data_IF_680297046571
#
_entry.id   IF_680297046571
#
_cell.length_a   1.000
_cell.length_b   1.000
_cell.length_c   1.000
_cell.angle_alpha   90.00
_cell.angle_beta   90.00
_cell.angle_gamma   90.00
#
_symmetry.space_group_name_H-M   'P 1'
#
loop_
_entity.id
_entity.type
_entity.pdbx_description
1 polymer ?
#
# COMPACT_ATOMS: atom_id res chain seq x y z
N UNK A 1 42.20 -86.02 -2.81
CA UNK A 1 40.51 -85.78 -2.76
C UNK A 1 41.33 -84.22 -2.33
N UNK A 2 41.37 -83.30 -3.56
CA UNK A 2 41.60 -81.48 -3.35
C UNK A 2 40.23 -81.34 -3.48
N UNK A 3 39.46 -80.39 -2.64
CA UNK A 3 38.21 -79.36 -3.03
C UNK A 3 38.91 -78.09 -3.23
N UNK A 4 38.55 -77.84 -4.83
CA UNK A 4 38.70 -76.65 -5.39
C UNK A 4 38.13 -75.66 -4.37
N UNK A 5 39.05 -74.83 -3.65
CA UNK A 5 38.58 -73.67 -2.76
C UNK A 5 39.03 -72.37 -3.27
N UNK A 6 38.89 -72.45 -4.79
CA UNK A 6 39.34 -70.72 -5.63
C UNK A 6 38.31 -69.96 -6.53
N UNK A 7 37.29 -71.23 -6.86
CA UNK A 7 36.25 -70.27 -6.91
C UNK A 7 35.14 -69.24 -6.59
N UNK A 8 35.18 -69.52 -5.03
CA UNK A 8 34.52 -68.66 -4.32
C UNK A 8 35.02 -66.95 -4.08
N UNK A 9 36.09 -66.92 -3.79
CA UNK A 9 36.84 -65.87 -3.64
C UNK A 9 36.97 -64.82 -4.65
N UNK A 10 36.89 -65.37 -5.64
CA UNK A 10 37.03 -64.28 -7.58
C UNK A 10 35.82 -63.80 -7.52
N UNK A 11 35.03 -64.94 -7.40
CA UNK A 11 33.17 -64.12 -7.43
C UNK A 11 33.20 -62.94 -6.62
N UNK A 12 33.33 -63.24 -4.88
CA UNK A 12 33.23 -61.87 -4.52
C UNK A 12 33.93 -60.61 -4.67
N UNK A 13 35.36 -60.81 -5.31
CA UNK A 13 35.87 -59.68 -5.69
C UNK A 13 35.21 -58.75 -6.36
N UNK A 14 34.73 -59.49 -8.08
CA UNK A 14 33.89 -59.11 -9.19
C UNK A 14 33.03 -57.78 -8.57
N UNK A 15 32.04 -58.79 -7.63
CA UNK A 15 30.94 -58.43 -7.11
C UNK A 15 31.18 -56.81 -6.17
N UNK A 16 32.23 -57.04 -5.73
CA UNK A 16 32.58 -55.76 -5.08
C UNK A 16 32.96 -54.70 -5.99
N UNK A 17 33.56 -55.35 -6.92
CA UNK A 17 34.35 -53.69 -8.04
C UNK A 17 33.34 -53.39 -9.04
N UNK A 18 32.43 -54.14 -9.31
CA UNK A 18 31.07 -53.86 -9.89
C UNK A 18 30.35 -52.86 -9.41
N UNK A 19 30.15 -52.91 -7.67
CA UNK A 19 29.56 -52.30 -6.67
C UNK A 19 30.16 -50.52 -6.63
N UNK A 20 31.37 -50.80 -6.45
CA UNK A 20 32.10 -49.90 -6.32
C UNK A 20 31.94 -48.60 -7.88
N UNK A 21 32.25 -49.35 -8.58
CA UNK A 21 31.95 -48.73 -9.88
C UNK A 21 30.52 -47.84 -10.48
N UNK A 22 29.39 -48.78 -9.99
CA UNK A 22 28.37 -48.14 -10.03
C UNK A 22 28.07 -46.67 -8.87
N UNK A 23 28.44 -46.62 -7.78
CA UNK A 23 28.59 -45.66 -6.86
C UNK A 23 29.65 -45.05 -7.25
N UNK A 24 30.49 -45.28 -7.89
CA UNK A 24 31.12 -43.91 -8.59
C UNK A 24 30.59 -43.19 -9.94
N UNK A 25 30.37 -43.75 -10.53
CA UNK A 25 29.73 -43.76 -11.54
C UNK A 25 28.07 -42.61 -11.20
N UNK A 26 27.62 -42.55 -10.00
CA UNK A 26 26.31 -42.22 -9.41
C UNK A 26 26.74 -40.55 -9.25
N UNK A 27 27.66 -40.34 -8.57
CA UNK A 27 28.33 -39.28 -8.49
C UNK A 27 29.08 -38.05 -9.22
N UNK A 28 29.12 -38.68 -10.59
CA UNK A 28 29.12 -37.89 -11.78
C UNK A 28 27.97 -36.46 -11.84
N UNK A 29 27.63 -35.59 -10.45
CA UNK A 29 26.67 -35.49 -10.56
C UNK A 29 26.90 -34.24 -11.81
N UNK A 30 25.48 -34.03 -12.19
CA UNK A 30 25.19 -32.93 -13.49
C UNK A 30 26.36 -31.24 -12.72
N UNK A 31 26.99 -31.24 -13.94
CA UNK A 31 27.60 -29.87 -13.87
C UNK A 31 27.01 -29.37 -14.66
N UNK A 32 26.25 -28.35 -13.84
CA UNK A 32 25.63 -27.00 -14.55
C UNK A 32 26.68 -26.44 -15.58
N UNK A 33 26.79 -26.24 -16.90
CA UNK A 33 27.56 -25.24 -16.81
C UNK A 33 27.47 -24.09 -16.51
N UNK A 34 28.76 -22.99 -15.88
CA UNK A 34 28.47 -22.23 -15.62
C UNK A 34 27.90 -21.35 -16.44
N UNK A 35 26.83 -20.16 -15.52
CA UNK A 35 26.04 -19.81 -16.22
C UNK A 35 27.04 -18.25 -16.41
N UNK A 36 27.15 -18.45 -18.31
CA UNK A 36 27.93 -17.21 -19.02
C UNK A 36 28.21 -16.40 -18.10
N UNK A 37 29.55 -15.71 -17.94
CA UNK A 37 29.62 -14.71 -17.09
C UNK A 37 29.17 -13.05 -17.81
N UNK A 38 28.01 -12.39 -17.64
CA UNK A 38 27.54 -11.16 -17.75
C UNK A 38 28.49 -10.48 -18.23
N UNK A 39 29.03 -10.37 -19.09
CA UNK A 39 30.21 -9.46 -19.75
C UNK A 39 29.46 -8.69 -19.79
N UNK A 40 28.40 -7.77 -19.80
CA UNK A 40 27.90 -6.85 -19.92
C UNK A 40 28.08 -5.52 -19.50
N UNK A 41 28.22 -4.73 -19.47
CA UNK A 41 29.02 -3.54 -19.37
C UNK A 41 27.35 -2.48 -18.83
N UNK A 42 28.04 -2.53 -17.57
CA UNK A 42 26.24 -1.73 -16.48
C UNK A 42 26.76 -0.41 -17.59
N UNK A 43 25.81 -0.06 -18.42
CA UNK A 43 25.18 0.97 -18.19
C UNK A 43 24.55 1.49 -16.75
N UNK A 44 24.95 2.82 -16.36
CA UNK A 44 23.90 2.98 -15.45
C UNK A 44 22.68 3.86 -16.29
N UNK A 45 21.90 3.42 -16.47
CA UNK A 45 20.16 3.58 -16.67
C UNK A 45 19.56 4.76 -15.59
N UNK A 46 19.87 4.70 -14.63
CA UNK A 46 19.19 5.66 -13.52
C UNK A 46 20.04 7.19 -13.95
N UNK A 47 19.40 7.67 -14.69
CA UNK A 47 19.57 9.42 -14.76
C UNK A 47 18.96 9.90 -13.25
N UNK A 48 18.64 9.63 -12.30
CA UNK A 48 18.42 10.34 -11.27
C UNK A 48 19.41 11.38 -11.06
N UNK A 49 19.23 12.66 -11.13
CA UNK A 49 19.87 13.48 -10.30
C UNK A 49 20.87 13.20 -9.01
N UNK A 50 22.17 13.06 -8.69
CA UNK A 50 22.71 12.90 -7.87
C UNK A 50 22.66 14.06 -6.57
N UNK A 51 21.34 15.11 -7.23
CA UNK A 51 21.06 15.95 -5.92
C UNK A 51 20.28 15.81 -5.22
N UNK A 52 20.02 15.43 -3.99
CA UNK A 52 18.51 14.89 -3.10
C UNK A 52 17.78 16.19 -3.51
N UNK A 53 16.80 15.85 -4.19
CA UNK A 53 15.82 16.74 -4.10
C UNK A 53 14.55 16.66 -2.68
N UNK A 54 14.72 17.87 -2.06
CA UNK A 54 14.06 18.18 -0.94
C UNK A 54 12.60 18.10 -1.81
N UNK A 55 11.57 16.89 -1.25
CA UNK A 55 10.56 17.00 -1.71
C UNK A 55 9.80 17.61 -0.11
N UNK A 56 8.68 18.48 -0.66
CA UNK A 56 8.38 19.29 0.07
C UNK A 56 7.17 18.26 1.28
N UNK A 57 7.84 17.69 2.68
CA UNK A 57 7.21 17.20 3.34
C UNK A 57 5.94 17.74 4.08
N UNK A 58 5.40 18.92 3.57
CA UNK A 58 4.19 19.83 3.55
C UNK A 58 3.58 19.89 2.55
N UNK A 59 2.89 19.04 1.79
CA UNK A 59 1.44 19.08 1.04
C UNK A 59 0.29 19.75 2.12
N UNK A 60 0.36 20.86 1.71
CA UNK A 60 -1.27 21.09 2.45
C UNK A 60 -2.37 20.32 2.26
N UNK A 61 -2.94 20.52 3.52
CA UNK A 61 -3.98 19.38 3.11
C UNK A 61 -5.32 19.88 2.60
N UNK A 62 -5.68 18.83 1.62
CA UNK A 62 -6.86 19.74 0.64
C UNK A 62 -8.04 18.75 1.79
N UNK A 63 -8.94 20.14 1.47
CA UNK A 63 -10.13 19.64 1.89
C UNK A 63 -11.31 19.09 0.68
N UNK A 64 -11.57 17.86 0.65
CA UNK A 64 -11.95 17.36 -0.48
C UNK A 64 -13.20 15.86 -0.32
N UNK A 65 -13.94 16.03 -0.80
CA UNK A 65 -14.88 14.95 -0.83
C UNK A 65 -13.91 13.37 -1.07
N UNK A 66 -14.18 12.36 -0.27
CA UNK A 66 -13.82 11.11 -0.74
C UNK A 66 -14.69 9.94 -1.21
N UNK A 67 -14.49 9.36 -1.63
CA UNK A 67 -15.12 7.66 -2.07
C UNK A 67 -15.52 6.84 -1.20
N UNK A 68 -14.85 7.09 0.13
CA UNK A 68 -15.09 6.62 1.53
C UNK A 68 -15.88 7.18 2.40
N UNK A 69 -16.28 8.24 2.04
CA UNK A 69 -17.07 9.04 2.51
C UNK A 69 -18.56 9.49 2.68
N UNK A 70 -19.29 8.32 3.07
CA UNK A 70 -20.86 8.16 2.29
C UNK A 70 -21.42 8.98 2.94
N UNK A 71 -21.25 9.85 3.71
CA UNK A 71 -22.47 10.80 4.06
C UNK A 71 -21.40 12.05 4.92
N UNK A 72 -22.71 13.22 4.65
CA UNK A 72 -22.20 14.39 5.19
C UNK A 72 -21.55 14.05 6.76
N UNK A 73 -21.85 13.54 7.59
CA UNK A 73 -21.32 13.52 8.72
C UNK A 73 -20.03 12.62 8.75
N UNK A 74 -19.70 11.93 8.00
CA UNK A 74 -18.44 11.23 7.81
C UNK A 74 -17.44 11.91 7.15
N UNK A 75 -17.59 12.27 5.94
CA UNK A 75 -16.59 14.06 5.61
C UNK A 75 -16.42 14.50 6.54
N UNK A 76 -17.01 15.07 7.29
CA UNK A 76 -16.89 16.48 8.32
C UNK A 76 -16.18 15.80 9.52
N UNK A 77 -16.27 14.83 9.97
CA UNK A 77 -15.49 13.81 10.82
C UNK A 77 -13.65 13.95 10.21
N UNK A 78 -13.86 13.07 9.32
CA UNK A 78 -12.47 13.19 8.45
C UNK A 78 -11.70 14.55 8.75
N UNK A 79 -12.50 15.39 7.55
CA UNK A 79 -11.53 17.17 7.82
C UNK A 79 -11.30 17.44 9.04
N UNK A 80 -12.32 17.35 10.15
CA UNK A 80 -11.71 17.65 11.26
C UNK A 80 -10.99 17.19 12.52
N UNK A 81 -10.90 15.70 11.61
CA UNK A 81 -9.68 14.78 12.41
C UNK A 81 -8.25 15.06 11.73
N UNK A 82 -8.22 14.95 10.47
CA UNK A 82 -7.22 15.72 9.85
C UNK A 82 -6.37 16.62 10.18
N UNK A 83 -7.31 17.43 10.72
CA UNK A 83 -6.85 18.96 10.79
C UNK A 83 -6.39 19.68 12.33
N UNK A 84 -6.87 18.31 12.86
CA UNK A 84 -6.70 18.38 14.53
C UNK A 84 -7.89 19.40 15.31
N UNK A 85 -9.04 19.04 14.21
CA UNK A 85 -10.17 20.05 14.89
C UNK A 85 -10.82 18.74 15.43
N UNK A 86 -12.25 19.14 16.54
CA UNK A 86 -13.36 19.00 16.45
C UNK A 86 -14.46 18.80 16.08
N UNK A 87 -14.89 17.58 15.27
CA UNK A 87 -16.49 17.99 14.99
C UNK A 87 -17.11 17.93 16.04
N UNK A 88 -18.16 19.26 16.05
CA UNK A 88 -19.56 19.33 16.86
C UNK A 88 -20.89 19.20 15.70
N UNK A 89 -21.41 18.08 15.88
CA UNK A 89 -22.54 17.69 14.83
C UNK A 89 -23.91 17.80 15.73
N UNK A 90 -24.50 18.72 15.20
CA UNK A 90 -25.91 19.06 16.22
C UNK A 90 -27.09 19.18 15.48
N UNK A 91 -26.51 18.10 13.93
CA UNK A 91 -28.19 18.24 13.19
C UNK A 91 -28.55 16.81 13.72
N UNK A 92 -30.18 16.29 13.14
CA UNK A 92 -31.05 15.50 14.08
C UNK A 92 -30.63 14.36 13.06
N UNK A 93 -30.10 14.79 11.53
CA UNK A 93 -30.08 13.95 10.59
C UNK A 93 -28.76 14.06 9.77
N UNK A 94 -28.37 12.67 9.51
CA UNK A 94 -27.45 13.25 8.72
C UNK A 94 -27.97 12.59 6.84
N UNK A 95 -26.91 13.44 5.98
CA UNK A 95 -27.10 13.67 4.84
C UNK A 95 -26.43 13.12 3.85
N UNK A 96 -26.80 12.48 2.62
CA UNK A 96 -25.93 12.12 1.50
C UNK A 96 -25.16 12.81 1.35
N UNK A 97 -23.87 12.74 0.47
CA UNK A 97 -23.12 13.91 -0.45
C UNK A 97 -23.60 13.68 -1.26
N UNK A 98 -23.88 15.19 -1.64
CA UNK A 98 -24.41 15.98 -2.91
C UNK A 98 -23.56 15.80 -3.62
N UNK A 99 -23.58 15.88 -5.41
CA UNK A 99 -22.51 16.14 -6.23
C UNK A 99 -21.95 17.55 -6.46
N UNK A 100 -22.31 18.18 -5.49
CA UNK A 100 -22.08 19.55 -5.53
C UNK A 100 -20.81 19.31 -4.52
N UNK A 101 -20.68 18.94 -3.50
CA UNK A 101 -19.49 18.48 -2.67
C UNK A 101 -18.44 17.80 -3.40
N UNK A 102 -18.70 16.81 -4.32
CA UNK A 102 -17.81 16.13 -5.15
C UNK A 102 -16.57 17.02 -5.91
N UNK A 103 -17.15 18.52 -6.52
CA UNK A 103 -16.65 19.70 -6.58
C UNK A 103 -15.50 20.50 -6.13
N UNK A 104 -15.51 20.45 -4.39
CA UNK A 104 -14.98 21.19 -3.65
C UNK A 104 -13.45 20.61 -3.26
N UNK A 105 -12.19 21.36 -3.71
CA UNK A 105 -10.75 20.92 -3.36
C UNK A 105 -10.62 22.19 -3.30
N UNK A 106 -10.36 22.55 -1.59
CA UNK A 106 -9.81 23.88 -1.00
C UNK A 106 -8.56 23.40 0.07
N UNK A 107 -8.11 24.30 0.19
CA UNK A 107 -6.89 24.14 1.77
C UNK A 107 -7.18 24.65 2.22
N UNK A 108 -8.43 25.53 2.78
CA UNK A 108 -8.69 26.17 4.08
C UNK A 108 -10.14 25.62 4.45
N UNK A 109 -9.87 25.22 5.88
CA UNK A 109 -10.85 24.92 6.64
C UNK A 109 -12.18 25.81 6.20
N UNK A 110 -12.17 27.12 6.48
CA UNK A 110 -13.21 28.17 6.43
C UNK A 110 -13.97 27.83 5.11
N UNK A 111 -12.92 27.87 4.31
CA UNK A 111 -13.82 27.96 2.41
C UNK A 111 -14.50 26.49 2.31
N UNK A 112 -13.97 25.77 2.90
CA UNK A 112 -14.36 23.96 2.75
C UNK A 112 -15.63 24.32 3.51
N UNK A 113 -15.88 25.18 4.41
CA UNK A 113 -17.09 25.03 5.75
C UNK A 113 -18.10 25.52 5.08
N UNK A 114 -17.64 26.88 4.13
CA UNK A 114 -18.54 27.72 3.42
C UNK A 114 -18.76 27.02 2.30
N UNK A 115 -18.50 25.98 1.17
CA UNK A 115 -19.03 25.42 0.08
C UNK A 115 -19.90 24.46 0.66
N UNK A 116 -19.71 23.64 1.63
CA UNK A 116 -20.79 22.95 2.43
C UNK A 116 -21.91 23.49 2.35
N UNK A 117 -21.36 24.73 3.32
CA UNK A 117 -22.73 24.97 3.53
C UNK A 117 -24.09 25.69 2.69
N UNK A 118 -22.99 26.54 1.61
CA UNK A 118 -23.92 26.26 0.36
C UNK A 118 -24.61 25.75 -0.73
N UNK A 119 -23.84 23.99 -0.19
CA UNK A 119 -24.07 22.99 -0.67
C UNK A 119 -25.29 22.16 -0.63
N UNK A 120 -25.43 22.87 0.63
CA UNK A 120 -26.61 21.88 1.76
C UNK A 120 -27.69 23.19 2.35
N UNK A 121 -27.36 24.58 1.55
CA UNK A 121 -28.31 25.43 2.25
C UNK A 121 -30.04 25.68 2.05
N UNK A 122 -30.45 24.37 0.99
CA UNK A 122 -31.60 23.83 0.64
C UNK A 122 -32.45 23.50 1.89
N UNK A 123 -31.31 22.46 2.37
CA UNK A 123 -31.87 21.60 3.57
C UNK A 123 -31.94 22.37 4.89
N UNK A 124 -31.34 23.69 4.68
CA UNK A 124 -31.22 24.60 6.05
C UNK A 124 -29.79 24.15 7.01
N UNK A 125 -28.89 23.43 6.37
CA UNK A 125 -27.67 23.09 7.22
C UNK A 125 -26.98 24.49 7.03
N UNK A 126 -25.98 24.41 7.96
CA UNK A 126 -24.91 25.62 8.31
C UNK A 126 -23.71 24.84 8.72
N UNK A 127 -22.63 25.13 8.02
CA UNK A 127 -21.15 24.70 8.54
C UNK A 127 -20.33 25.55 8.94
N UNK A 128 -19.59 25.60 10.21
CA UNK A 128 -19.20 27.15 10.19
C UNK A 128 -17.72 26.29 11.51
N UNK A 129 -16.42 27.25 11.28
CA UNK A 129 -15.60 26.56 12.19
C UNK A 129 -15.21 28.13 13.41
N UNK A 130 -15.31 27.56 14.42
CA UNK A 130 -15.23 28.00 16.22
C UNK A 130 -14.07 27.77 16.43
N UNK A 131 -12.98 28.24 16.91
CA UNK A 131 -12.04 28.18 17.70
C UNK A 131 -11.20 26.52 16.92
N UNK A 132 -11.10 25.73 17.89
CA UNK A 132 -10.67 24.36 17.32
C UNK A 132 -11.97 23.30 17.37
N UNK A 133 -13.14 24.01 16.82
CA UNK A 133 -14.64 23.07 16.16
C UNK A 133 -14.78 22.87 14.74
N UNK A 134 -15.24 22.76 14.52
CA UNK A 134 -16.37 22.54 13.36
C UNK A 134 -17.27 21.56 13.39
N UNK A 135 -18.27 22.97 12.89
CA UNK A 135 -19.77 22.64 14.33
C UNK A 135 -20.63 22.82 12.56
N UNK A 136 -21.42 21.72 12.68
CA UNK A 136 -22.71 21.82 11.81
C UNK A 136 -23.80 21.55 12.44
N UNK A 137 -24.79 22.43 12.17
CA UNK A 137 -25.79 23.12 12.99
C UNK A 137 -26.77 23.18 12.14
N UNK A 138 -28.35 23.32 12.40
CA UNK A 138 -29.57 23.87 11.36
C UNK A 138 -29.53 24.67 11.64
N UNK A 139 -29.94 25.73 10.39
CA UNK A 139 -30.16 27.03 10.26
C UNK A 139 -30.99 27.64 11.23
N UNK A 140 -30.89 28.26 12.39
CA UNK A 140 -32.02 28.90 12.66
C UNK A 140 -33.03 29.69 12.08
N UNK A 141 -33.86 29.22 11.95
CA UNK A 141 -35.50 29.96 11.12
C UNK A 141 -35.96 31.04 12.55
N UNK A 142 -35.22 32.15 11.98
CA UNK A 142 -35.64 33.80 12.76
C UNK A 142 -36.96 33.48 12.12
N UNK A 143 -37.92 33.72 13.02
CA UNK A 143 -39.34 33.89 12.64
C UNK A 143 -39.27 35.03 12.89
#
# INVERSE_FOLDING_TARGET
MLHDAGGFVRQGYFLSVVTVAVLAGALSGCGTTPAKEFGGRWKPVNHFTDQPQELPLYTAYVYQASPLDRTLKTMLQRWASDSGFRLDYRLQSDYTLHQQIAAVSVTDLQQAAQAVAQAYAAQGVVVRVEGNALIADAASVSG
#
